data_IF_997997270546
#
_entry.id   IF_997997270546
#
_cell.length_a   1.000
_cell.length_b   1.000
_cell.length_c   1.000
_cell.angle_alpha   90.00
_cell.angle_beta   90.00
_cell.angle_gamma   90.00
#
_symmetry.space_group_name_H-M   'P 1'
#
loop_
_entity.id
_entity.type
_entity.pdbx_description
1 polymer ?
#
# COMPACT_ATOMS: atom_id res chain seq x y z
N UNK A 1 23.38 4.51 -19.60
CA UNK A 1 23.71 5.89 -20.37
C UNK A 1 22.56 6.69 -19.70
N UNK A 2 21.37 6.42 -19.71
CA UNK A 2 20.23 7.75 -18.99
C UNK A 2 20.75 7.92 -17.71
N UNK A 3 20.70 6.70 -16.91
CA UNK A 3 20.77 7.01 -15.67
C UNK A 3 22.31 7.63 -15.53
N UNK A 4 23.72 7.56 -16.33
CA UNK A 4 24.63 8.06 -15.68
C UNK A 4 24.86 9.27 -16.12
N UNK A 5 23.82 10.12 -17.67
CA UNK A 5 23.65 11.31 -17.34
C UNK A 5 22.81 11.88 -16.65
N UNK A 6 21.54 11.76 -16.14
CA UNK A 6 21.06 11.84 -14.92
C UNK A 6 21.32 12.15 -13.62
N UNK A 7 22.65 11.32 -13.15
CA UNK A 7 23.38 11.60 -12.20
C UNK A 7 24.39 12.74 -12.71
N UNK A 8 25.24 12.70 -13.56
CA UNK A 8 25.98 13.94 -13.66
C UNK A 8 24.97 15.06 -13.60
N UNK A 9 23.83 15.27 -14.24
CA UNK A 9 22.97 16.35 -13.92
C UNK A 9 22.01 16.78 -12.66
N UNK A 10 22.30 15.71 -11.98
CA UNK A 10 21.77 16.05 -10.45
C UNK A 10 22.71 16.73 -9.79
N UNK A 11 24.21 16.52 -9.92
CA UNK A 11 25.26 17.01 -9.10
C UNK A 11 24.85 18.62 -9.69
N UNK A 12 24.90 18.78 -10.35
CA UNK A 12 25.00 20.38 -10.50
C UNK A 12 24.03 21.30 -10.40
N UNK A 13 22.43 20.36 -10.46
CA UNK A 13 20.83 20.47 -10.37
C UNK A 13 20.20 19.72 -9.74
N UNK A 14 20.17 19.09 -8.16
CA UNK A 14 19.55 18.48 -7.61
C UNK A 14 17.89 18.30 -7.80
N UNK A 15 17.62 20.21 -7.68
CA UNK A 15 16.37 19.90 -7.71
C UNK A 15 15.64 19.78 -9.41
N UNK A 16 15.83 19.95 -9.69
CA UNK A 16 15.59 19.84 -11.43
C UNK A 16 15.92 18.39 -12.39
N UNK A 17 16.59 17.58 -11.57
CA UNK A 17 17.39 16.39 -12.01
C UNK A 17 16.90 15.26 -11.19
N UNK A 18 16.89 15.32 -10.03
CA UNK A 18 16.31 14.08 -9.29
C UNK A 18 15.22 13.44 -9.33
N UNK A 19 14.28 14.19 -9.82
CA UNK A 19 12.77 13.30 -10.05
C UNK A 19 13.16 12.44 -11.29
N UNK A 20 13.46 13.23 -12.48
CA UNK A 20 14.11 12.34 -13.88
C UNK A 20 14.94 10.50 -13.71
N UNK A 21 15.94 11.43 -13.17
CA UNK A 21 17.03 10.24 -12.38
C UNK A 21 16.25 9.10 -11.79
N UNK A 22 15.01 9.39 -10.53
CA UNK A 22 14.74 8.57 -9.73
C UNK A 22 13.71 7.49 -11.25
N UNK A 23 12.87 8.26 -12.20
CA UNK A 23 12.08 7.80 -13.41
C UNK A 23 13.13 6.90 -13.99
N UNK A 24 14.13 7.44 -14.55
CA UNK A 24 15.16 6.25 -15.32
C UNK A 24 15.34 5.36 -14.59
N UNK A 25 16.14 5.50 -13.28
CA UNK A 25 16.20 4.50 -12.56
C UNK A 25 15.74 2.80 -12.23
N UNK A 26 14.02 3.58 -12.26
CA UNK A 26 13.35 2.27 -12.08
C UNK A 26 13.10 1.92 -13.43
N UNK A 27 13.06 2.53 -14.64
CA UNK A 27 13.06 2.20 -16.00
C UNK A 27 14.20 1.00 -16.26
N UNK A 28 15.14 1.28 -15.30
CA UNK A 28 16.49 0.49 -15.66
C UNK A 28 16.26 -0.97 -14.97
N UNK A 29 15.79 -0.47 -13.58
CA UNK A 29 14.89 -1.79 -12.59
C UNK A 29 13.79 -2.65 -13.08
N UNK A 30 13.17 -1.94 -14.57
CA UNK A 30 12.74 -3.29 -15.32
C UNK A 30 13.34 -3.77 -15.99
N UNK A 31 14.30 -2.84 -17.06
CA UNK A 31 15.03 -3.75 -17.64
C UNK A 31 15.78 -4.46 -17.42
N UNK A 32 16.44 -4.69 -16.28
CA UNK A 32 17.23 -5.16 -15.25
C UNK A 32 16.19 -6.77 -14.80
N UNK A 33 15.18 -6.46 -14.78
CA UNK A 33 14.19 -7.34 -14.51
C UNK A 33 13.39 -8.40 -15.51
N UNK A 34 13.42 -8.11 -16.69
CA UNK A 34 13.78 -8.67 -18.04
C UNK A 34 14.57 -9.43 -18.33
N UNK A 35 15.85 -8.93 -17.95
CA UNK A 35 16.97 -9.64 -18.13
C UNK A 35 17.63 -10.62 -17.35
N UNK A 36 16.42 -10.50 -16.06
CA UNK A 36 17.03 -11.89 -15.29
C UNK A 36 18.21 -11.62 -14.10
N UNK A 37 18.26 -10.51 -13.78
CA UNK A 37 19.13 -9.54 -13.11
C UNK A 37 18.20 -9.28 -11.60
N UNK A 38 17.43 -9.90 -10.83
CA UNK A 38 16.66 -9.42 -10.03
C UNK A 38 17.75 -8.92 -8.73
N UNK A 39 18.30 -9.16 -8.57
CA UNK A 39 19.27 -8.28 -7.58
C UNK A 39 19.58 -6.92 -7.76
N UNK A 40 19.85 -6.64 -9.02
CA UNK A 40 20.16 -5.25 -9.87
C UNK A 40 18.96 -4.42 -10.42
N UNK A 41 17.97 -5.29 -10.51
CA UNK A 41 16.87 -4.78 -10.23
C UNK A 41 16.40 -4.21 -9.11
N UNK A 42 16.29 -4.84 -7.94
CA UNK A 42 16.22 -4.52 -6.57
C UNK A 42 16.66 -3.38 -6.41
N UNK A 43 17.95 -3.17 -6.27
CA UNK A 43 18.82 -2.15 -6.41
C UNK A 43 18.35 -0.90 -7.16
N UNK A 44 18.41 -1.06 -8.10
CA UNK A 44 17.35 0.19 -8.94
C UNK A 44 16.39 1.00 -8.46
N UNK A 45 15.38 0.36 -8.22
CA UNK A 45 13.86 0.52 -7.97
C UNK A 45 13.95 1.16 -6.42
N UNK A 46 15.08 0.44 -5.55
CA UNK A 46 15.18 1.24 -4.11
C UNK A 46 16.02 2.16 -4.50
N UNK A 47 16.75 2.64 -5.26
CA UNK A 47 17.56 4.29 -5.61
C UNK A 47 16.63 4.90 -5.90
N UNK A 48 15.57 4.05 -6.86
CA UNK A 48 14.57 4.98 -7.61
C UNK A 48 13.80 5.70 -6.31
N UNK A 49 12.98 4.56 -5.56
CA UNK A 49 11.89 5.07 -4.62
C UNK A 49 12.91 6.73 -3.16
N UNK A 50 14.01 6.10 -3.22
CA UNK A 50 15.07 7.09 -2.03
C UNK A 50 15.29 8.34 -2.45
N UNK A 51 15.54 8.14 -3.80
CA UNK A 51 15.50 9.88 -4.93
C UNK A 51 14.66 10.41 -4.98
N UNK A 52 13.39 10.22 -5.11
CA UNK A 52 12.06 10.67 -5.40
C UNK A 52 11.18 10.78 -3.71
N UNK A 53 11.64 10.60 -2.74
CA UNK A 53 11.20 10.97 -1.43
C UNK A 53 10.97 12.39 -0.79
N UNK A 54 12.24 12.23 -0.58
CA UNK A 54 12.26 14.16 -0.29
C UNK A 54 11.39 14.97 -1.03
N UNK A 55 11.07 14.94 -2.78
CA UNK A 55 10.33 15.90 -3.10
C UNK A 55 8.47 15.08 -3.24
N UNK A 56 8.63 13.49 -2.43
CA UNK A 56 7.41 13.27 -2.46
C UNK A 56 6.97 14.11 -0.93
N UNK A 57 7.50 14.25 0.04
CA UNK A 57 7.48 14.51 1.39
C UNK A 57 7.45 15.92 0.78
N UNK A 58 7.88 16.91 -0.14
CA UNK A 58 7.37 18.37 -0.14
C UNK A 58 6.25 18.60 -1.04
N UNK A 59 5.78 17.59 -1.83
CA UNK A 59 4.68 17.71 -2.73
C UNK A 59 4.20 16.76 -3.14
N UNK A 60 3.51 16.07 -2.40
CA UNK A 60 2.60 14.49 -2.03
C UNK A 60 1.93 14.72 -3.27
N UNK A 61 0.65 15.18 -3.69
CA UNK A 61 -0.21 15.07 -5.06
C UNK A 61 0.25 15.34 -6.21
N UNK A 62 1.75 16.04 -6.46
CA UNK A 62 2.47 16.08 -7.35
C UNK A 62 3.17 14.45 -8.42
N UNK A 63 3.92 13.78 -7.00
CA UNK A 63 4.63 12.51 -7.32
C UNK A 63 3.79 11.46 -6.55
N UNK A 64 2.76 11.38 -6.32
CA UNK A 64 2.15 10.70 -5.82
C UNK A 64 1.55 9.38 -6.58
N UNK A 65 1.75 9.40 -7.88
CA UNK A 65 1.12 8.50 -9.00
C UNK A 65 2.92 7.41 -9.49
N UNK A 66 3.52 8.37 -9.57
CA UNK A 66 5.10 8.29 -9.78
C UNK A 66 5.98 7.37 -8.30
N UNK A 67 5.45 8.15 -7.24
CA UNK A 67 5.60 7.14 -5.84
C UNK A 67 5.11 5.78 -5.75
N UNK A 68 3.74 5.72 -6.38
CA UNK A 68 3.14 4.40 -6.10
C UNK A 68 3.56 3.08 -7.45
N UNK A 69 3.90 4.14 -8.54
CA UNK A 69 4.30 2.91 -9.36
C UNK A 69 6.22 2.41 -8.80
N UNK A 70 6.59 3.54 -8.43
CA UNK A 70 8.22 3.01 -7.88
C UNK A 70 8.00 2.25 -6.34
N UNK A 71 7.16 2.41 -5.45
CA UNK A 71 7.14 1.15 -4.49
C UNK A 71 6.70 0.11 -4.78
N UNK A 72 5.45 0.43 -5.79
CA UNK A 72 4.97 -1.48 -5.88
C UNK A 72 6.10 -2.08 -6.88
N UNK A 73 6.73 -1.57 -7.85
CA UNK A 73 7.65 -2.30 -8.60
C UNK A 73 9.55 -2.70 -7.24
N UNK A 74 9.56 -1.45 -6.58
CA UNK A 74 10.63 -2.39 -5.55
C UNK A 74 10.08 -3.31 -5.23
N UNK A 75 8.79 -3.42 -4.64
CA UNK A 75 8.46 -4.70 -3.65
C UNK A 75 8.02 -5.52 -4.25
N UNK A 76 7.47 -5.54 -5.62
CA UNK A 76 7.68 -7.19 -6.21
C UNK A 76 9.26 -7.46 -6.80
N UNK A 77 10.26 -6.40 -6.83
CA UNK A 77 11.51 -6.98 -6.58
C UNK A 77 11.85 -7.61 -5.37
N UNK A 78 11.47 -7.08 -4.31
CA UNK A 78 12.19 -7.91 -3.05
C UNK A 78 11.65 -9.42 -3.35
N UNK A 79 10.74 -9.62 -3.35
CA UNK A 79 9.92 -10.96 -3.65
C UNK A 79 10.36 -11.71 -4.50
N UNK A 80 10.79 -11.04 -5.96
CA UNK A 80 11.41 -11.96 -7.08
C UNK A 80 12.85 -12.97 -6.22
N UNK A 81 13.58 -11.35 -5.87
CA UNK A 81 15.32 -11.69 -5.31
C UNK A 81 15.13 -12.27 -3.77
N UNK A 82 14.03 -12.28 -3.65
CA UNK A 82 13.88 -13.08 -2.34
C UNK A 82 14.33 -12.55 -0.74
N UNK A 83 14.33 -11.30 -0.89
CA UNK A 83 14.73 -10.27 0.10
C UNK A 83 13.52 -9.66 1.02
N UNK A 84 14.33 -9.41 2.30
CA UNK A 84 13.40 -8.35 2.54
C UNK A 84 12.94 -6.82 2.13
N UNK A 85 11.87 -6.26 2.45
CA UNK A 85 12.45 -4.86 1.91
C UNK A 85 12.69 -4.05 3.19
N UNK A 86 13.28 -3.16 2.53
CA UNK A 86 13.43 -2.04 3.52
C UNK A 86 12.38 -1.09 4.25
N UNK A 87 11.81 -1.60 5.42
CA UNK A 87 10.46 -1.42 5.78
C UNK A 87 10.30 -0.09 6.47
N UNK A 88 11.72 0.52 6.55
CA UNK A 88 11.64 1.89 7.15
C UNK A 88 11.22 2.72 6.16
N UNK A 89 12.01 2.76 4.87
CA UNK A 89 11.79 3.08 3.47
C UNK A 89 10.50 3.06 3.16
N UNK A 90 9.70 1.83 3.17
CA UNK A 90 8.38 1.45 2.78
C UNK A 90 7.46 2.69 3.84
N UNK A 91 7.76 2.55 5.17
CA UNK A 91 6.95 3.37 6.27
C UNK A 91 6.92 5.02 5.92
N UNK A 92 8.27 5.32 5.68
CA UNK A 92 8.64 6.47 5.20
C UNK A 92 7.66 7.31 4.03
N UNK A 93 7.71 6.54 3.10
CA UNK A 93 6.80 6.18 2.22
C UNK A 93 5.22 6.45 2.20
N UNK A 94 4.77 6.06 3.01
CA UNK A 94 3.33 5.64 3.62
C UNK A 94 2.87 6.50 4.39
N UNK A 95 3.69 7.29 5.29
CA UNK A 95 3.92 8.59 6.36
C UNK A 95 3.21 9.49 5.43
N UNK A 96 3.93 9.82 4.20
CA UNK A 96 3.94 10.78 3.38
C UNK A 96 2.35 10.79 2.50
N UNK A 97 2.25 9.53 2.29
CA UNK A 97 0.54 9.27 1.25
C UNK A 97 0.20 7.66 1.68
N UNK A 98 -0.45 7.37 2.96
CA UNK A 98 -1.37 6.10 3.40
C UNK A 98 -1.84 5.53 1.79
N UNK A 99 -2.49 6.41 1.04
CA UNK A 99 -2.96 5.78 -0.11
C UNK A 99 -2.44 5.10 -1.32
N UNK A 100 -1.20 5.17 -1.13
CA UNK A 100 0.30 4.26 -1.83
C UNK A 100 0.19 3.02 -1.27
N UNK A 101 -0.15 2.56 -0.24
CA UNK A 101 -0.30 0.88 -0.30
C UNK A 101 -1.76 0.28 -0.35
N UNK A 102 -2.74 1.43 -0.95
CA UNK A 102 -3.64 1.04 -1.05
C UNK A 102 -3.85 0.80 -3.01
N UNK A 103 -3.87 -0.22 -3.50
CA UNK A 103 -4.42 -0.68 -5.18
C UNK A 103 -6.29 0.23 -4.70
N UNK A 104 -6.52 0.63 -6.39
CA UNK A 104 -7.95 1.80 -6.31
C UNK A 104 -8.89 1.17 -5.88
N UNK A 105 -8.62 -0.25 -5.90
CA UNK A 105 -9.58 -1.57 -5.52
C UNK A 105 -9.94 -1.07 -3.95
N UNK A 106 -8.21 -1.12 -3.18
CA UNK A 106 -8.47 -0.92 -1.81
C UNK A 106 -9.03 0.63 -1.23
N UNK A 107 -8.53 1.23 -2.21
CA UNK A 107 -8.92 2.75 -1.94
C UNK A 107 -9.91 2.61 -1.76
N UNK A 108 -11.35 1.63 -2.36
CA UNK A 108 -12.85 1.76 -2.52
C UNK A 108 -13.39 0.73 -1.35
N UNK A 109 -11.96 0.04 -0.77
CA UNK A 109 -12.63 -0.52 0.22
C UNK A 109 -12.20 -0.09 1.32
N UNK A 110 -11.32 0.88 1.80
CA UNK A 110 -10.68 1.37 3.17
C UNK A 110 -11.85 2.05 4.20
N UNK A 111 -13.18 2.62 3.58
CA UNK A 111 -14.45 2.78 4.52
C UNK A 111 -15.23 1.69 5.26
N UNK A 112 -15.31 1.04 4.54
CA UNK A 112 -15.61 -0.84 4.67
C UNK A 112 -14.83 -0.98 5.87
N UNK A 113 -13.38 -1.23 5.62
CA UNK A 113 -12.91 -1.72 6.87
C UNK A 113 -12.64 -1.09 8.01
N UNK A 114 -12.72 0.83 7.73
CA UNK A 114 -12.94 1.12 9.23
C UNK A 114 -14.53 1.25 9.86
N UNK A 115 -15.44 0.78 9.02
CA UNK A 115 -16.49 0.88 9.47
C UNK A 115 -16.33 -1.06 10.32
N UNK A 116 -16.03 -1.73 9.88
CA UNK A 116 -16.35 -3.27 10.23
C UNK A 116 -14.85 -2.92 11.66
N UNK A 117 -14.03 -2.52 12.08
CA UNK A 117 -13.27 -2.08 13.04
C UNK A 117 -13.97 -1.45 13.98
N UNK A 118 -15.18 -0.57 13.57
CA UNK A 118 -15.69 0.29 14.54
C UNK A 118 -16.94 -0.44 15.21
N UNK A 119 -17.24 -1.53 14.23
CA UNK A 119 -18.42 -2.50 14.97
C UNK A 119 -18.05 -3.06 15.49
N UNK A 120 -16.59 -3.90 15.49
CA UNK A 120 -15.89 -4.90 16.46
C UNK A 120 -15.65 -4.35 17.52
N UNK A 121 -15.27 -3.11 17.82
CA UNK A 121 -14.86 -2.75 18.51
C UNK A 121 -16.31 -2.10 19.39
N UNK A 122 -17.68 -1.96 19.27
CA UNK A 122 -19.00 -1.79 19.57
C UNK A 122 -18.60 -0.46 19.22
N UNK A 123 -17.67 0.34 18.90
CA UNK A 123 -18.37 2.13 18.66
C UNK A 123 -19.02 2.49 17.54
N UNK A 124 -19.27 1.86 16.76
CA UNK A 124 -20.40 2.41 15.91
C UNK A 124 -21.86 2.28 16.29
N UNK A 125 -22.36 3.06 15.69
CA UNK A 125 -24.15 3.37 15.66
C UNK A 125 -24.59 1.87 14.70
N UNK A 126 -25.74 1.60 15.01
CA UNK A 126 -26.60 0.61 14.51
C UNK A 126 -26.50 1.11 12.98
N UNK A 127 -27.15 2.16 12.21
CA UNK A 127 -26.78 2.69 10.72
C UNK A 127 -25.62 1.67 10.56
N UNK A 128 -24.36 2.21 10.96
CA UNK A 128 -22.97 1.68 10.32
C UNK A 128 -23.18 0.45 10.16
N UNK A 129 -23.46 -0.33 11.66
CA UNK A 129 -23.80 -2.23 11.54
C UNK A 129 -24.21 -2.57 10.36
N UNK A 130 -25.96 -1.82 10.15
CA UNK A 130 -26.53 -2.32 9.31
C UNK A 130 -25.75 -1.47 7.33
N UNK A 131 -24.72 -1.18 7.28
CA UNK A 131 -24.58 -0.55 6.41
C UNK A 131 -23.23 -1.48 6.02
N UNK A 132 -22.73 -2.06 6.85
CA UNK A 132 -21.34 -2.72 6.97
C UNK A 132 -21.86 -4.43 6.56
N UNK A 133 -22.94 -4.47 7.20
CA UNK A 133 -23.75 -5.88 6.98
C UNK A 133 -24.45 -6.25 5.26
N UNK A 134 -25.11 -5.13 5.26
CA UNK A 134 -25.18 -5.12 3.53
C UNK A 134 -24.38 -5.44 2.67
N UNK A 135 -23.32 -4.67 3.01
CA UNK A 135 -21.82 -4.59 2.14
C UNK A 135 -21.57 -6.05 2.06
N UNK A 136 -21.54 -6.57 3.23
CA UNK A 136 -20.80 -7.84 3.06
C UNK A 136 -21.68 -8.88 2.79
N UNK A 137 -22.93 -8.50 2.49
CA UNK A 137 -24.09 -9.43 2.05
C UNK A 137 -23.94 -9.22 0.72
N UNK A 138 -23.91 -8.17 -0.20
CA UNK A 138 -23.28 -7.97 -1.64
C UNK A 138 -22.35 -8.52 -2.21
N UNK A 139 -20.93 -8.58 -1.25
CA UNK A 139 -19.98 -8.72 -1.53
C UNK A 139 -19.86 -10.62 -1.82
N UNK A 140 -20.58 -11.39 -0.80
CA UNK A 140 -20.44 -12.51 -0.73
C UNK A 140 -21.48 -13.17 -2.25
N UNK A 141 -22.10 -12.66 -2.82
CA UNK A 141 -22.52 -12.60 -3.96
C UNK A 141 -21.87 -12.87 -5.24
N UNK A 142 -20.60 -11.93 -5.40
CA UNK A 142 -19.77 -12.30 -6.16
C UNK A 142 -18.74 -12.90 -6.02
N UNK A 143 -18.14 -14.21 -6.40
CA UNK A 143 -17.40 -15.44 -6.51
C UNK A 143 -15.85 -14.54 -5.87
N UNK A 144 -15.64 -13.76 -7.25
CA UNK A 144 -14.45 -12.94 -6.62
C UNK A 144 -14.12 -12.15 -5.13
N UNK A 145 -15.33 -11.94 -5.01
CA UNK A 145 -14.78 -11.18 -3.61
C UNK A 145 -15.62 -11.78 -1.77
N UNK A 146 -15.96 -13.09 -2.53
CA UNK A 146 -16.23 -13.96 -1.38
C UNK A 146 -15.59 -14.06 -0.07
N UNK A 147 -14.92 -14.60 -0.62
CA UNK A 147 -13.60 -14.63 0.51
C UNK A 147 -13.14 -13.78 1.36
N UNK A 148 -12.83 -12.53 0.95
CA UNK A 148 -12.99 -11.49 1.62
C UNK A 148 -14.09 -10.77 2.79
N UNK A 149 -15.34 -10.90 1.72
CA UNK A 149 -16.29 -10.86 2.87
C UNK A 149 -16.02 -11.47 3.72
N UNK A 150 -15.68 -13.21 3.74
CA UNK A 150 -15.68 -14.09 4.68
C UNK A 150 -14.98 -13.90 6.03
N UNK A 151 -13.54 -13.51 5.83
CA UNK A 151 -12.45 -12.46 5.90
C UNK A 151 -12.43 -11.50 7.19
N UNK A 152 -13.66 -10.39 6.68
CA UNK A 152 -14.37 -9.54 7.37
C UNK A 152 -15.12 -9.25 8.35
N UNK A 153 -16.16 -10.62 8.01
CA UNK A 153 -16.75 -10.89 9.40
C UNK A 153 -16.53 -11.46 10.09
N UNK A 154 -15.29 -12.26 9.92
CA UNK A 154 -14.28 -12.86 11.17
C UNK A 154 -13.94 -12.11 12.12
N UNK A 155 -13.40 -10.59 11.15
CA UNK A 155 -12.90 -9.66 11.93
C UNK A 155 -14.01 -8.58 12.84
N UNK A 156 -15.31 -8.62 12.27
CA UNK A 156 -15.96 -8.22 12.98
C UNK A 156 -16.31 -8.94 14.13
N UNK A 157 -16.67 -9.83 14.18
CA UNK A 157 -16.66 -11.10 15.19
C UNK A 157 -16.20 -11.04 16.08
N UNK A 158 -14.74 -10.49 16.15
CA UNK A 158 -13.62 -10.13 17.00
C UNK A 158 -12.50 -11.18 16.67
N UNK A 159 -12.77 -12.05 15.57
CA UNK A 159 -11.23 -12.87 14.97
C UNK A 159 -9.89 -11.75 15.00
N UNK A 160 -8.89 -12.20 15.64
CA UNK A 160 -7.58 -11.33 15.70
C UNK A 160 -6.41 -12.32 15.18
N UNK A 161 -6.68 -13.46 15.08
CA UNK A 161 -5.69 -14.57 14.39
C UNK A 161 -5.55 -14.07 12.87
N UNK A 162 -4.17 -14.18 12.37
CA UNK A 162 -3.87 -13.47 11.00
C UNK A 162 -4.30 -15.23 10.38
N UNK A 163 -3.90 -16.07 10.87
CA UNK A 163 -4.12 -17.41 10.27
C UNK A 163 -5.35 -17.61 9.97
N UNK A 164 -6.47 -17.35 11.14
CA UNK A 164 -7.49 -17.96 11.21
C UNK A 164 -8.19 -16.78 10.01
N UNK A 165 -7.90 -15.40 9.73
CA UNK A 165 -8.18 -14.69 8.34
C UNK A 165 -8.01 -15.04 7.31
N UNK A 166 -7.14 -15.45 6.78
CA UNK A 166 -6.69 -16.11 5.88
C UNK A 166 -7.08 -17.45 5.17
N UNK A 167 -7.82 -18.15 6.12
CA UNK A 167 -8.33 -19.21 6.20
C UNK A 167 -9.83 -19.14 4.97
N UNK A 168 -9.93 -19.86 3.36
CA UNK A 168 -10.69 -19.61 2.65
C UNK A 168 -10.31 -18.70 1.31
N UNK A 169 -8.98 -17.82 1.27
CA UNK A 169 -8.36 -17.03 0.42
C UNK A 169 -7.38 -17.48 -0.59
N UNK A 170 -8.45 -17.38 -1.93
CA UNK A 170 -7.51 -18.02 -2.74
C UNK A 170 -6.49 -17.22 -3.05
N UNK A 171 -5.16 -17.40 -3.40
CA UNK A 171 -4.03 -16.21 -3.19
C UNK A 171 -3.32 -15.45 -4.94
N UNK A 172 -4.47 -16.11 -5.81
CA UNK A 172 -4.72 -15.39 -7.37
C UNK A 172 -4.72 -13.80 -7.40
N UNK A 173 -3.90 -13.52 -7.35
CA UNK A 173 -3.69 -11.38 -8.04
C UNK A 173 -4.05 -10.47 -7.22
N UNK A 174 -5.15 -10.72 -6.80
CA UNK A 174 -6.23 -9.88 -5.75
C UNK A 174 -6.05 -10.09 -4.25
N UNK A 175 -5.60 -11.10 -4.26
CA UNK A 175 -5.38 -11.95 -2.61
C UNK A 175 -4.22 -11.13 -1.55
N UNK A 176 -3.19 -11.19 -1.68
CA UNK A 176 -2.25 -10.73 -1.74
C UNK A 176 -2.22 -9.42 -1.10
N UNK A 177 -2.67 -8.23 -1.13
CA UNK A 177 -2.70 -7.36 -1.28
C UNK A 177 -3.77 -6.58 -0.34
N UNK A 178 -4.93 -7.51 -0.71
CA UNK A 178 -5.70 -7.48 0.51
C UNK A 178 -5.72 -7.99 1.76
N UNK A 179 -4.74 -9.10 1.75
CA UNK A 179 -4.64 -10.01 2.37
C UNK A 179 -3.71 -9.34 3.30
N UNK A 180 -2.40 -8.80 2.91
CA UNK A 180 -1.26 -7.91 3.66
C UNK A 180 -2.04 -6.38 4.16
N UNK A 181 -3.30 -5.89 3.93
CA UNK A 181 -3.85 -4.99 4.54
C UNK A 181 -4.77 -5.42 5.75
N UNK A 182 -5.30 -6.36 5.50
CA UNK A 182 -5.72 -7.38 7.08
C UNK A 182 -4.87 -7.48 7.68
N UNK A 183 -3.83 -7.88 7.06
CA UNK A 183 -2.88 -7.82 8.33
C UNK A 183 -2.09 -6.57 8.80
N UNK A 184 -1.58 -5.87 8.21
CA UNK A 184 -2.12 -4.47 8.49
C UNK A 184 -2.60 -4.14 9.58
N UNK A 185 -3.49 -3.96 9.23
CA UNK A 185 -4.92 -3.48 9.94
C UNK A 185 -4.85 -4.48 11.72
N UNK A 186 -4.33 -5.76 11.50
CA UNK A 186 -4.18 -6.45 12.76
C UNK A 186 -2.80 -6.29 13.52
N UNK A 187 -1.49 -6.33 12.75
CA UNK A 187 -0.44 -6.53 13.45
C UNK A 187 0.07 -5.36 13.55
N UNK A 188 -0.35 -3.79 13.42
CA UNK A 188 0.80 -2.35 13.68
C UNK A 188 -0.37 -1.53 14.59
N UNK A 189 0.22 -1.05 15.82
CA UNK A 189 -0.76 -0.02 16.62
C UNK A 189 -0.55 1.22 16.05
N UNK A 190 0.74 1.31 15.42
CA UNK A 190 0.99 2.82 14.64
C UNK A 190 0.30 3.07 13.48
N UNK A 191 -0.19 1.56 12.25
CA UNK A 191 -1.22 1.68 11.20
C UNK A 191 -2.54 1.99 12.06
N UNK A 192 -2.74 1.59 12.97
CA UNK A 192 -4.34 1.77 13.71
C UNK A 192 -4.28 3.44 14.26
N UNK A 193 -3.16 3.50 14.88
CA UNK A 193 -2.91 4.88 15.09
C UNK A 193 -3.12 6.33 13.82
N UNK A 194 -2.80 5.46 12.71
CA UNK A 194 -2.84 6.48 11.58
C UNK A 194 -4.00 6.66 11.05
N UNK A 195 -4.80 5.11 10.78
CA UNK A 195 -6.18 5.11 10.46
C UNK A 195 -6.97 5.93 11.46
N UNK A 196 -6.57 6.48 12.80
CA UNK A 196 -7.36 7.45 14.35
C UNK A 196 -7.14 8.59 13.85
N UNK A 197 -6.10 8.99 12.90
CA UNK A 197 -6.21 10.18 12.27
C UNK A 197 -6.64 10.69 11.70
N UNK A 198 -6.76 9.76 10.36
CA UNK A 198 -7.76 10.28 9.46
C UNK A 198 -9.03 10.24 9.54
N UNK A 199 -9.67 9.55 10.54
CA UNK A 199 -10.98 9.67 11.12
C UNK A 199 -11.60 10.94 12.25
N UNK A 200 -10.17 11.68 12.68
CA UNK A 200 -10.85 12.41 13.05
C UNK A 200 -10.42 13.96 12.58
N UNK A 201 -9.97 14.06 11.49
CA UNK A 201 -9.98 15.04 10.65
C UNK A 201 -11.22 15.66 9.43
N UNK A 202 -11.98 14.34 9.51
CA UNK A 202 -13.50 14.54 8.90
C UNK A 202 -13.97 14.47 9.61
N UNK A 203 -14.06 14.64 11.11
CA UNK A 203 -14.86 15.16 12.30
C UNK A 203 -14.99 16.56 12.36
N UNK A 204 -13.60 17.00 12.02
CA UNK A 204 -13.14 18.21 12.58
C UNK A 204 -13.41 19.05 11.29
N UNK A 205 -13.75 18.73 9.96
CA UNK A 205 -14.15 18.97 8.82
C UNK A 205 -15.81 19.84 8.48
N UNK A 206 -16.63 19.16 9.49
CA UNK A 206 -18.25 19.61 9.82
C UNK A 206 -18.09 20.29 10.96
#
# INVERSE_FOLDING_TARGET
EAVELYRQLAVQHPQAFLPNLASSLNNLGDRLSEMGEPENALAAYEEAVRTLLPFFRHLPAAFADDMRYMLRNYLSACGRAKREPDWELVKETLWVDPSLALSPTVMGLAPLLRAVAAVARGTAGLEVVQAVEEALAGMRQREEWRALAEALGRLRAGERDPQALRQGLALDAIDEQALALVEGAVADEEVWALLQGLAKEEQSAE
#
